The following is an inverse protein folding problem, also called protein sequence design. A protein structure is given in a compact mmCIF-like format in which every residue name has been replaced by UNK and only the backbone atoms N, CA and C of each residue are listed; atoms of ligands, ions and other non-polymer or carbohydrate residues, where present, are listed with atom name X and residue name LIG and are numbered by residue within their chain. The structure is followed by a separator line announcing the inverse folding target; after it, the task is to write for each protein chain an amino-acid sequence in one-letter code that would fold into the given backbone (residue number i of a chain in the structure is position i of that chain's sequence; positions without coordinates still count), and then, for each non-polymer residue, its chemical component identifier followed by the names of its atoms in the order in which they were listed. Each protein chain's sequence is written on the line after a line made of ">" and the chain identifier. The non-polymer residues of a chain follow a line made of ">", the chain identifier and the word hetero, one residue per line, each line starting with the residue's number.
data_IF_148685462340
#
_entry.id   IF_148685462340
#
_cell.length_a   1.000
_cell.length_b   1.000
_cell.length_c   1.000
_cell.angle_alpha   90.00
_cell.angle_beta   90.00
_cell.angle_gamma   90.00
#
_symmetry.space_group_name_H-M   'P 1'
#
loop_
_entity.id
_entity.type
_entity.pdbx_description
1 polymer ?
#
# COMPACT_ATOMS: atom_id res chain seq x y z
N UNK A 1 -0.77 24.58 2.48
CA UNK A 1 -1.45 24.18 2.67
C UNK A 1 -2.66 24.35 3.50
N UNK A 2 -3.53 24.64 3.83
CA UNK A 2 -4.32 24.57 4.53
C UNK A 2 -4.72 23.49 5.61
N UNK A 3 -4.90 23.41 6.61
CA UNK A 3 -5.21 22.06 7.39
C UNK A 3 -6.32 22.58 8.19
N UNK A 4 -7.37 22.05 8.02
CA UNK A 4 -8.87 22.12 8.78
C UNK A 4 -9.60 20.97 9.49
N UNK A 5 -9.57 21.30 10.78
CA UNK A 5 -10.13 20.73 11.37
C UNK A 5 -11.35 20.25 11.65
N UNK A 6 -12.47 19.05 11.48
CA UNK A 6 -13.64 19.07 11.29
C UNK A 6 -13.72 18.55 13.25
N UNK A 7 -14.46 18.78 13.85
CA UNK A 7 -14.38 18.45 15.60
C UNK A 7 -16.02 17.93 15.84
N UNK A 8 -16.10 16.85 16.06
CA UNK A 8 -17.09 16.42 16.76
C UNK A 8 -17.47 16.38 18.47
N UNK A 9 -18.41 16.90 18.62
CA UNK A 9 -18.49 17.09 20.15
C UNK A 9 -19.23 15.33 20.48
N UNK A 10 -18.54 14.65 22.06
CA UNK A 10 -19.27 13.33 21.56
C UNK A 10 -20.76 12.80 21.63
N UNK A 11 -21.34 13.65 21.88
CA UNK A 11 -22.65 13.72 21.67
C UNK A 11 -23.18 13.37 19.47
N UNK A 12 -22.40 14.20 18.88
CA UNK A 12 -22.49 14.33 17.96
C UNK A 12 -21.74 13.43 16.94
N UNK A 13 -20.88 12.51 17.31
CA UNK A 13 -20.05 11.72 17.30
C UNK A 13 -21.33 10.66 17.57
N UNK A 14 -22.35 10.22 17.87
CA UNK A 14 -23.28 9.16 17.79
C UNK A 14 -24.36 9.29 16.82
N UNK A 15 -24.44 11.03 16.36
CA UNK A 15 -25.26 11.06 15.50
C UNK A 15 -25.05 11.23 13.87
N UNK A 16 -25.39 10.07 13.03
CA UNK A 16 -24.74 9.57 11.61
C UNK A 16 -25.03 10.58 10.73
N UNK A 17 -26.30 11.45 11.19
CA UNK A 17 -26.53 12.62 9.81
C UNK A 17 -26.18 13.95 10.15
N UNK A 18 -25.17 14.14 11.64
CA UNK A 18 -24.66 15.39 11.72
C UNK A 18 -23.42 14.89 10.65
N UNK A 19 -22.47 14.24 11.45
CA UNK A 19 -21.01 14.05 10.55
C UNK A 19 -21.57 13.90 9.36
N UNK A 20 -22.44 13.16 8.76
CA UNK A 20 -22.49 13.00 7.33
C UNK A 20 -23.00 14.72 6.43
N UNK A 21 -23.10 15.64 6.98
CA UNK A 21 -24.02 16.84 6.72
C UNK A 21 -22.23 17.86 6.24
N UNK A 22 -21.73 17.45 8.08
CA UNK A 22 -20.45 18.29 8.03
C UNK A 22 -19.65 17.78 6.98
N UNK A 23 -19.51 16.63 6.40
CA UNK A 23 -18.81 16.11 5.28
C UNK A 23 -19.38 16.74 3.58
N UNK A 24 -20.36 17.22 3.67
CA UNK A 24 -20.98 17.49 2.19
C UNK A 24 -20.61 19.00 2.68
N UNK A 25 -20.80 19.47 3.29
CA UNK A 25 -20.25 21.26 3.69
C UNK A 25 -18.47 21.49 3.01
N UNK A 26 -17.91 21.03 4.04
CA UNK A 26 -16.67 20.62 3.23
C UNK A 26 -16.49 20.42 1.94
N UNK A 27 -17.28 19.48 1.33
CA UNK A 27 -17.07 19.29 -0.22
C UNK A 27 -17.78 20.45 -0.44
N UNK A 28 -19.04 21.14 -0.84
CA UNK A 28 -19.49 21.96 -1.24
C UNK A 28 -18.65 23.50 -1.60
N UNK A 29 -17.74 23.24 -0.87
CA UNK A 29 -16.81 24.84 -0.56
C UNK A 29 -15.76 24.37 -1.71
N UNK A 30 -15.78 23.32 -2.18
CA UNK A 30 -14.72 22.87 -3.04
C UNK A 30 -15.02 22.04 -4.53
N UNK A 31 -16.85 22.77 -4.67
CA UNK A 31 -17.53 22.59 -5.99
C UNK A 31 -16.20 22.28 -7.42
N UNK A 32 -15.60 23.62 -7.71
CA UNK A 32 -14.88 23.66 -8.19
C UNK A 32 -13.56 23.22 -8.81
N UNK A 33 -13.05 21.76 -7.98
CA UNK A 33 -11.86 20.88 -7.68
C UNK A 33 -12.10 19.91 -7.52
N UNK A 34 -11.31 19.14 -7.18
CA UNK A 34 -11.46 17.44 -6.92
C UNK A 34 -11.20 17.22 -5.36
N UNK A 35 -12.26 16.94 -4.55
CA UNK A 35 -12.08 16.61 -3.23
C UNK A 35 -11.83 15.22 -3.11
N UNK A 36 -10.74 14.84 -3.01
CA UNK A 36 -10.30 12.72 -2.34
C UNK A 36 -11.00 12.72 -1.34
N UNK A 37 -11.43 11.70 -0.79
CA UNK A 37 -11.78 11.29 0.18
C UNK A 37 -11.03 9.77 0.64
N UNK A 38 -10.69 9.44 1.87
CA UNK A 38 -9.13 8.91 2.48
C UNK A 38 -9.48 8.60 3.83
N UNK A 39 -9.38 7.55 4.53
CA UNK A 39 -9.84 6.47 5.51
C UNK A 39 -7.97 6.62 6.44
N UNK A 40 -8.10 6.93 7.32
CA UNK A 40 -6.84 6.55 8.03
C UNK A 40 -5.90 5.62 8.11
N UNK A 41 -6.92 4.12 7.65
CA UNK A 41 -6.62 2.64 7.32
C UNK A 41 -5.90 2.40 6.23
N UNK A 42 -6.07 3.23 4.98
CA UNK A 42 -6.20 3.44 3.51
C UNK A 42 -4.76 4.01 3.17
N UNK A 43 -3.56 3.78 4.08
CA UNK A 43 -2.21 4.36 3.77
C UNK A 43 -1.31 4.10 2.54
N UNK A 44 -1.87 3.06 2.21
CA UNK A 44 -1.29 2.17 0.78
C UNK A 44 -2.37 2.64 -0.23
N UNK A 45 -3.23 3.55 -0.11
CA UNK A 45 -4.25 4.28 -1.22
C UNK A 45 -3.63 5.55 -1.77
N UNK A 46 -2.74 6.07 -0.78
CA UNK A 46 -2.33 7.32 -0.59
C UNK A 46 -1.52 7.86 -2.24
N UNK A 47 -1.08 6.82 -2.31
CA UNK A 47 0.15 6.84 -4.54
C UNK A 47 -1.40 7.14 -5.12
N UNK A 48 -2.23 7.24 -4.91
CA UNK A 48 -3.58 8.06 -6.21
C UNK A 48 -3.70 8.51 -5.87
N UNK A 49 -3.79 9.53 -4.84
CA UNK A 49 -4.18 10.92 -4.58
C UNK A 49 -3.50 11.65 -4.92
N UNK A 50 -2.07 11.26 -4.35
CA UNK A 50 -0.50 12.24 -5.07
C UNK A 50 -0.72 12.18 -6.65
N UNK A 51 -0.53 10.74 -7.04
CA UNK A 51 -0.53 11.29 -9.20
C UNK A 51 -1.76 12.32 -9.12
N UNK A 52 -2.83 11.91 -8.78
CA UNK A 52 -3.80 13.20 -9.29
C UNK A 52 -3.70 14.77 -8.75
N UNK A 53 -3.15 14.75 -7.59
CA UNK A 53 -2.42 16.32 -7.01
C UNK A 53 -1.66 16.39 -8.10
N UNK A 54 -0.39 15.83 -8.26
CA UNK A 54 1.00 16.01 -9.37
C UNK A 54 0.06 16.51 -11.15
N UNK A 55 -0.95 15.64 -11.58
CA UNK A 55 -1.49 15.76 -12.30
C UNK A 55 -2.71 16.96 -12.51
N UNK A 56 -3.12 17.43 -11.01
CA UNK A 56 -3.99 18.58 -10.74
C UNK A 56 -3.13 19.89 -11.20
N UNK A 57 -2.22 20.05 -10.36
CA UNK A 57 -1.45 21.40 -10.08
C UNK A 57 -0.41 21.56 -11.60
N UNK A 58 -0.28 20.23 -12.38
CA UNK A 58 0.46 20.53 -13.52
C UNK A 58 -0.27 20.96 -14.55
N UNK A 59 -2.18 21.36 -14.82
CA UNK A 59 -2.89 21.24 -15.45
C UNK A 59 -3.32 22.43 -15.45
N UNK A 60 -3.98 22.77 -14.17
CA UNK A 60 -4.78 24.03 -13.28
C UNK A 60 -4.42 23.99 -12.01
N UNK A 61 -2.97 24.98 -11.33
CA UNK A 61 -3.02 24.94 -10.08
C UNK A 61 -3.47 26.06 -9.74
N UNK A 62 -4.65 27.16 -10.43
CA UNK A 62 -5.40 27.70 -9.41
C UNK A 62 -6.38 27.69 -9.41
N UNK A 63 -6.92 25.96 -9.61
CA UNK A 63 -8.22 25.28 -8.93
C UNK A 63 -7.91 24.80 -7.99
N UNK A 64 -8.74 24.86 -6.74
CA UNK A 64 -8.92 24.11 -5.48
C UNK A 64 -8.78 22.83 -5.56
N UNK A 65 -8.09 22.16 -4.99
CA UNK A 65 -7.40 20.50 -4.65
C UNK A 65 -7.82 20.36 -3.56
N UNK A 66 -8.68 19.45 -2.49
CA UNK A 66 -8.89 18.92 -1.35
C UNK A 66 -8.82 17.65 -0.91
N UNK A 67 -8.37 17.55 -0.05
CA UNK A 67 -8.15 15.36 1.09
C UNK A 67 -9.10 15.61 1.98
N UNK A 68 -10.05 14.85 1.67
CA UNK A 68 -10.80 14.89 3.59
C UNK A 68 -10.12 13.37 3.84
N UNK A 69 -9.59 13.59 4.74
CA UNK A 69 -9.35 12.35 5.79
C UNK A 69 -10.37 12.13 6.58
N UNK A 70 -10.58 11.37 6.75
CA UNK A 70 -11.19 10.26 8.21
C UNK A 70 -10.45 9.32 9.08
N UNK A 71 -10.14 10.00 10.17
CA UNK A 71 -9.86 9.40 11.33
C UNK A 71 -10.21 8.15 11.94
N UNK A 72 -9.58 7.33 11.96
CA UNK A 72 -10.58 6.06 12.83
C UNK A 72 -9.65 6.29 14.13
N UNK A 73 -10.05 5.90 15.41
CA UNK A 73 -9.31 5.55 16.87
C UNK A 73 -8.12 4.31 16.80
N UNK A 74 -8.76 3.40 15.97
CA UNK A 74 -7.47 2.17 15.83
C UNK A 74 -6.60 2.35 14.93
N UNK A 75 -6.67 3.41 13.79
CA UNK A 75 -5.43 3.42 13.07
C UNK A 75 -5.21 4.78 13.23
N UNK A 76 -4.20 4.83 13.28
CA UNK A 76 -3.12 5.79 14.05
C UNK A 76 -3.02 6.98 12.36
N UNK A 77 -3.57 8.18 12.15
CA UNK A 77 -3.41 8.74 10.95
C UNK A 77 -2.58 9.62 10.80
N UNK A 78 -1.30 9.89 11.71
CA UNK A 78 -0.02 10.42 11.79
C UNK A 78 0.80 10.10 11.02
N UNK A 79 0.77 9.05 10.50
CA UNK A 79 1.87 8.51 8.68
C UNK A 79 0.94 8.73 7.39
N UNK A 80 -0.06 9.14 7.27
CA UNK A 80 -0.34 9.59 6.23
C UNK A 80 -0.50 11.54 6.15
N UNK A 81 -1.06 11.54 7.29
CA UNK A 81 -0.10 13.45 7.50
C UNK A 81 1.17 13.64 6.96
N UNK A 82 2.09 12.81 7.68
CA UNK A 82 3.45 12.86 7.08
C UNK A 82 3.26 12.39 5.41
N UNK A 83 3.29 11.34 4.96
CA UNK A 83 2.89 11.17 3.43
C UNK A 83 2.52 12.40 3.00
N UNK A 84 1.36 13.18 3.05
CA UNK A 84 0.72 14.07 2.48
C UNK A 84 1.58 15.13 2.30
N UNK A 85 1.91 15.71 3.73
CA UNK A 85 2.72 17.42 3.76
C UNK A 85 4.17 16.83 2.89
N UNK A 86 4.69 15.58 3.62
CA UNK A 86 5.81 15.12 2.75
C UNK A 86 6.18 15.34 0.89
N UNK A 87 4.55 14.49 0.70
CA UNK A 87 4.74 14.54 -0.93
C UNK A 87 4.26 15.83 -1.57
N UNK A 88 3.10 16.70 -0.83
CA UNK A 88 2.35 17.82 -1.43
C UNK A 88 2.90 18.90 -0.97
N UNK A 89 3.54 19.33 0.02
CA UNK A 89 3.97 20.73 0.31
C UNK A 89 4.98 20.98 -0.74
N UNK A 90 5.75 19.80 -1.22
CA UNK A 90 7.16 20.83 -2.67
C UNK A 90 6.45 21.05 -3.70
N UNK A 91 5.06 20.61 -3.63
CA UNK A 91 4.39 20.62 -4.96
C UNK A 91 3.50 21.82 -5.37
N UNK A 92 3.58 22.23 -3.98
CA UNK A 92 2.56 23.98 -3.99
C UNK A 92 3.47 25.11 -4.52
N UNK A 93 3.00 25.70 -5.27
CA UNK A 93 3.22 27.10 -5.88
C UNK A 93 3.02 28.15 -5.12
N UNK A 94 3.36 29.45 -4.99
CA UNK A 94 2.97 30.46 -4.39
C UNK A 94 1.06 30.67 -5.18
N UNK A 95 0.00 30.36 -4.63
CA UNK A 95 -1.25 30.56 -5.23
C UNK A 95 -2.03 29.30 -5.58
N UNK A 96 -1.58 27.91 -5.05
CA UNK A 96 -2.22 26.45 -5.40
C UNK A 96 -3.26 26.31 -4.13
N UNK A 97 -4.52 26.54 -4.10
CA UNK A 97 -5.32 26.29 -3.59
C UNK A 97 -5.25 24.90 -2.70
N UNK A 98 -4.37 24.23 -2.21
CA UNK A 98 -4.53 22.59 -1.62
C UNK A 98 -5.47 22.98 0.22
N UNK A 99 -6.22 21.93 0.33
CA UNK A 99 -6.98 21.89 1.78
C UNK A 99 -7.16 20.84 2.21
N UNK A 100 -6.36 20.27 3.06
CA UNK A 100 -6.48 18.96 4.03
C UNK A 100 -7.46 19.29 5.00
N UNK A 101 -8.76 18.69 4.92
CA UNK A 101 -9.86 18.38 6.19
C UNK A 101 -9.52 17.37 6.82
N UNK A 102 -9.34 17.10 8.38
CA UNK A 102 -9.67 16.19 8.90
C UNK A 102 -10.58 16.28 9.66
N UNK A 103 -10.77 14.84 10.31
CA UNK A 103 -12.09 14.43 11.37
C UNK A 103 -11.31 14.71 12.38
N UNK A 104 -11.65 14.83 14.01
CA UNK A 104 -11.48 14.31 15.14
C UNK A 104 -11.25 12.68 14.68
N UNK A 105 -10.52 11.87 15.45
CA UNK A 105 -10.59 10.39 16.07
C UNK A 105 -12.09 10.00 16.20
N UNK A 106 -12.45 9.33 15.14
CA UNK A 106 -14.18 8.21 15.36
C UNK A 106 -14.13 6.76 15.61
N UNK A 107 -14.39 6.05 15.75
CA UNK A 107 -14.78 4.41 15.79
C UNK A 107 -14.45 3.94 14.04
N UNK A 108 -13.88 3.03 14.00
CA UNK A 108 -13.89 2.69 12.77
C UNK A 108 -15.05 2.15 11.85
N UNK A 109 -15.72 1.89 12.42
CA UNK A 109 -17.00 1.75 11.68
C UNK A 109 -18.16 2.89 11.48
N UNK A 110 -18.12 3.76 12.27
CA UNK A 110 -18.30 5.01 11.76
C UNK A 110 -17.72 5.86 11.12
N UNK A 111 -16.38 5.75 10.96
CA UNK A 111 -15.52 6.41 9.91
C UNK A 111 -16.16 5.86 8.34
N UNK A 112 -16.32 4.22 8.46
CA UNK A 112 -16.40 3.80 7.31
C UNK A 112 -18.30 4.10 6.48
N UNK A 113 -19.15 4.06 7.45
CA UNK A 113 -20.35 5.04 7.41
C UNK A 113 -20.33 6.20 6.74
N UNK A 114 -19.32 6.75 7.39
CA UNK A 114 -19.52 8.23 6.63
C UNK A 114 -18.86 8.23 5.43
N UNK A 115 -17.91 7.62 5.50
CA UNK A 115 -16.85 7.73 3.83
C UNK A 115 -17.85 7.30 2.86
N UNK A 116 -19.28 5.89 3.00
CA UNK A 116 -19.99 5.40 2.15
C UNK A 116 -21.34 6.43 1.93
N UNK A 117 -21.24 7.73 2.74
CA UNK A 117 -22.36 8.43 2.74
C UNK A 117 -22.12 9.32 1.80
N UNK A 118 -20.51 9.89 1.56
CA UNK A 118 -19.93 11.17 0.78
C UNK A 118 -20.23 10.40 -0.22
N UNK A 119 -19.69 9.05 -0.94
CA UNK A 119 -19.70 8.59 -2.22
C UNK A 119 -20.73 8.53 -2.87
N UNK A 120 -21.90 9.24 -2.41
CA UNK A 120 -22.80 9.35 -3.57
C UNK A 120 -23.13 10.94 -3.84
N UNK A 121 -22.10 11.89 -3.47
CA UNK A 121 -21.99 13.45 -3.90
C UNK A 121 -21.51 12.99 -4.71
N UNK A 122 -21.52 14.29 -6.19
CA UNK A 122 -21.27 14.49 -7.08
C UNK A 122 -19.93 14.43 -7.33
N UNK A 123 -19.21 15.04 -6.28
CA UNK A 123 -17.96 15.85 -6.19
C UNK A 123 -16.65 15.06 -5.31
N UNK A 124 -17.59 13.54 -5.00
CA UNK A 124 -16.54 13.07 -3.47
C UNK A 124 -16.00 11.93 -4.67
N UNK A 125 -14.76 11.66 -4.53
CA UNK A 125 -13.42 11.10 -5.34
C UNK A 125 -12.94 9.69 -4.29
N UNK A 126 -13.10 8.71 -4.75
CA UNK A 126 -12.34 7.79 -4.08
C UNK A 126 -11.03 7.88 -4.16
N UNK A 127 -10.07 6.95 -4.10
CA UNK A 127 -8.57 6.57 -3.84
C UNK A 127 -7.99 6.48 -5.35
N UNK A 128 -9.85 5.31 -5.91
CA UNK A 128 -9.64 5.15 -7.21
C UNK A 128 -9.64 5.93 -8.10
N UNK A 129 -10.80 6.67 -7.68
CA UNK A 129 -11.16 7.82 -8.94
C UNK A 129 -10.06 8.99 -9.04
N UNK A 130 -8.97 8.88 -7.96
CA UNK A 130 -7.98 9.71 -8.34
C UNK A 130 -6.89 8.73 -9.04
N UNK A 131 -6.90 7.87 -9.91
CA UNK A 131 -6.30 7.24 -10.84
C UNK A 131 -6.78 7.72 -12.20
N UNK A 132 -8.12 7.24 -12.57
CA UNK A 132 -8.97 7.78 -13.32
C UNK A 132 -8.48 9.27 -13.78
N UNK A 133 -8.06 10.20 -12.51
CA UNK A 133 -7.83 11.26 -12.92
C UNK A 133 -6.94 11.75 -13.37
N UNK A 134 -6.14 10.66 -13.06
CA UNK A 134 -4.60 11.26 -13.14
C UNK A 134 -4.35 10.04 -14.52
N UNK A 135 -4.88 9.88 -15.23
CA UNK A 135 -4.70 8.70 -16.08
C UNK A 135 -3.84 8.70 -17.04
N UNK A 136 -2.93 9.91 -17.53
CA UNK A 136 -1.78 10.28 -18.39
C UNK A 136 -0.81 10.15 -17.44
N UNK A 137 -1.12 11.33 -16.05
CA UNK A 137 0.29 10.81 -15.22
C UNK A 137 0.28 9.36 -15.22
N UNK A 138 -0.08 8.36 -14.86
CA UNK A 138 -0.12 7.11 -14.01
C UNK A 138 0.20 6.19 -15.33
N UNK A 139 -0.36 6.89 -16.57
CA UNK A 139 0.38 6.09 -18.20
C UNK A 139 2.10 6.62 -18.45
N UNK A 140 2.77 7.72 -17.97
CA UNK A 140 3.52 8.44 -17.59
C UNK A 140 4.70 7.92 -16.53
N UNK A 141 4.11 7.18 -15.60
CA UNK A 141 4.74 6.63 -14.49
C UNK A 141 5.41 5.15 -14.98
N UNK A 142 4.39 4.27 -15.32
CA UNK A 142 4.28 2.97 -16.10
C UNK A 142 5.13 2.83 -16.93
N UNK A 143 5.53 3.97 -17.87
CA UNK A 143 6.86 4.23 -18.68
C UNK A 143 8.08 4.42 -17.85
N UNK A 144 8.44 4.29 -16.44
CA UNK A 144 9.23 4.60 -15.88
C UNK A 144 9.98 5.88 -15.70
N UNK A 145 9.11 7.06 -16.11
CA UNK A 145 9.06 8.40 -15.58
C UNK A 145 8.29 8.51 -14.48
N UNK A 146 9.47 9.50 -13.90
CA UNK A 146 9.56 10.26 -12.29
C UNK A 146 8.18 10.39 -12.52
N UNK A 147 7.11 10.52 -11.58
CA UNK A 147 6.13 10.87 -10.86
C UNK A 147 6.05 12.51 -11.08
N UNK A 148 6.69 13.37 -10.52
CA UNK A 148 7.37 14.54 -10.53
C UNK A 148 8.65 14.64 -10.90
N UNK A 149 9.42 15.75 -11.10
CA UNK A 149 10.87 16.05 -10.55
C UNK A 149 10.91 16.81 -9.47
N UNK A 150 9.97 16.61 -8.66
CA UNK A 150 10.00 16.75 -7.09
C UNK A 150 10.02 15.77 -6.66
N UNK A 151 9.26 14.76 -6.74
CA UNK A 151 10.00 13.06 -6.43
C UNK A 151 11.35 12.73 -6.77
N UNK A 152 11.48 12.97 -8.17
CA UNK A 152 13.16 13.20 -8.16
C UNK A 152 14.07 13.58 -7.39
N UNK A 153 13.56 15.08 -6.84
CA UNK A 153 14.61 16.07 -6.16
C UNK A 153 14.22 15.40 -5.10
N UNK A 154 13.61 14.69 -4.26
CA UNK A 154 13.14 14.01 -2.88
C UNK A 154 14.38 13.06 -2.63
N UNK A 155 14.42 12.47 -3.63
CA UNK A 155 14.78 11.36 -3.98
C UNK A 155 16.08 11.19 -4.00
N UNK A 156 16.75 12.43 -4.79
CA UNK A 156 18.33 13.30 -5.03
C UNK A 156 18.73 13.39 -3.47
N UNK A 157 18.26 14.03 -3.05
CA UNK A 157 18.58 14.64 -1.58
C UNK A 157 19.07 16.34 -1.92
N UNK A 158 18.09 16.76 -2.55
CA UNK A 158 17.91 18.18 -3.17
C UNK A 158 17.42 19.14 -2.27
N UNK A 159 17.62 20.32 -1.97
CA UNK A 159 18.31 21.64 -1.34
C UNK A 159 17.33 21.52 -0.03
N UNK A 160 15.93 20.96 -0.37
CA UNK A 160 14.96 20.74 0.82
C UNK A 160 15.63 19.91 1.82
N UNK A 161 15.54 20.36 3.11
CA UNK A 161 16.40 19.71 4.45
C UNK A 161 15.52 18.29 4.32
N UNK A 162 14.36 18.25 4.19
CA UNK A 162 13.55 16.74 4.40
C UNK A 162 13.60 15.90 3.32
N UNK A 163 14.70 16.37 2.25
CA UNK A 163 14.95 15.44 0.71
C UNK A 163 16.17 14.87 1.15
N UNK A 164 17.16 15.81 2.16
CA UNK A 164 18.37 15.19 2.65
C UNK A 164 18.41 14.31 3.51
N UNK A 165 17.62 14.68 4.59
CA UNK A 165 17.46 13.28 5.70
C UNK A 165 16.69 12.32 5.09
N UNK A 166 16.20 12.05 3.94
CA UNK A 166 15.56 10.91 3.94
C UNK A 166 16.61 10.21 2.67
N UNK A 167 17.20 10.82 2.38
CA UNK A 167 18.53 10.60 1.36
C UNK A 167 19.45 9.90 1.94
N UNK A 168 19.89 10.60 2.95
CA UNK A 168 20.86 9.83 4.31
C UNK A 168 20.34 8.66 5.11
N UNK A 169 19.07 8.38 4.97
CA UNK A 169 18.38 7.20 5.19
C UNK A 169 18.69 5.90 4.67
N UNK A 170 18.52 6.77 3.33
CA UNK A 170 18.95 5.63 2.16
C UNK A 170 19.45 5.12 1.88
N UNK A 171 21.02 6.06 1.80
CA UNK A 171 22.21 5.74 2.07
C UNK A 171 22.54 4.80 3.06
N UNK A 172 22.54 4.96 4.51
CA UNK A 172 22.42 4.18 5.53
C UNK A 172 22.37 3.01 5.21
N UNK A 173 21.15 2.51 4.67
CA UNK A 173 20.68 1.16 4.56
C UNK A 173 21.07 0.51 3.68
N UNK A 174 21.20 1.11 2.19
CA UNK A 174 22.10 0.84 0.80
C UNK A 174 23.52 0.17 1.23
N UNK A 175 24.44 1.27 2.23
CA UNK A 175 25.82 0.79 2.74
C UNK A 175 25.32 -0.64 3.67
N UNK A 176 24.46 -0.79 5.04
CA UNK A 176 24.50 -1.36 5.61
C UNK A 176 24.03 -3.09 4.32
N UNK A 177 23.24 -2.83 2.99
CA UNK A 177 23.54 -4.15 2.44
C UNK A 177 24.58 -4.39 1.92
N UNK A 178 25.50 -3.05 1.37
CA UNK A 178 26.90 -3.53 0.49
C UNK A 178 27.62 -3.91 1.71
N UNK A 179 28.09 -3.65 2.95
CA UNK A 179 28.80 -4.59 3.73
C UNK A 179 28.50 -5.52 4.17
N UNK A 180 26.74 -5.96 4.02
CA UNK A 180 26.61 -7.23 3.95
C UNK A 180 26.95 -8.20 2.82
N UNK A 181 26.60 -7.69 1.60
CA UNK A 181 26.70 -8.59 0.26
C UNK A 181 27.64 -8.40 -0.46
N UNK A 182 28.68 -7.14 -0.66
CA UNK A 182 29.15 -6.36 -1.39
C UNK A 182 28.50 -5.97 -2.18
N UNK A 183 29.68 -4.71 -2.79
CA UNK A 183 29.30 -3.90 -3.81
C UNK A 183 29.48 -4.70 -5.07
N UNK A 184 28.44 -5.00 -6.15
CA UNK A 184 28.92 -5.78 -7.52
C UNK A 184 29.49 -3.89 -8.48
N UNK A 185 29.62 -4.55 -9.70
CA UNK A 185 30.22 -3.91 -10.86
C UNK A 185 29.01 -3.76 -11.72
N UNK A 186 27.44 -4.05 -11.53
CA UNK A 186 26.33 -4.43 -12.52
C UNK A 186 25.48 -4.08 -12.18
N UNK A 187 24.23 -4.23 -12.52
CA UNK A 187 22.60 -3.70 -12.46
C UNK A 187 22.38 -5.41 -11.82
N UNK A 188 22.49 -5.19 -10.68
CA UNK A 188 22.10 -6.07 -9.75
C UNK A 188 20.26 -6.38 -9.61
N UNK A 189 20.23 -7.69 -9.51
CA UNK A 189 18.71 -8.21 -9.51
C UNK A 189 17.83 -8.76 -8.17
N UNK A 190 17.26 -8.07 -7.58
CA UNK A 190 16.67 -8.24 -6.26
C UNK A 190 15.43 -8.54 -5.99
N UNK A 191 14.75 -9.43 -5.45
CA UNK A 191 13.37 -9.62 -4.89
C UNK A 191 12.96 -8.61 -3.95
N UNK A 192 11.85 -8.04 -3.88
CA UNK A 192 11.18 -7.45 -2.35
C UNK A 192 9.86 -8.43 -2.26
N UNK A 193 10.58 -9.44 -1.27
CA UNK A 193 9.01 -10.40 -0.82
C UNK A 193 7.67 -9.73 0.03
N UNK A 194 6.86 -9.20 -0.24
CA UNK A 194 5.79 -8.72 0.48
C UNK A 194 5.33 -9.49 1.56
N UNK A 195 5.53 -9.77 2.60
CA UNK A 195 4.73 -10.37 3.93
C UNK A 195 3.98 -9.87 4.72
N UNK A 196 2.56 -10.11 4.99
CA UNK A 196 1.95 -9.31 5.89
C UNK A 196 0.81 -10.44 6.98
N UNK A 197 0.79 -9.98 8.03
CA UNK A 197 -0.24 -10.72 8.66
C UNK A 197 -0.93 -9.61 9.57
N UNK A 198 -2.42 -9.88 9.21
CA UNK A 198 -3.51 -8.97 9.84
C UNK A 198 -3.64 -9.44 11.72
N UNK A 199 -2.60 -10.28 12.01
CA UNK A 199 -3.05 -11.31 13.12
C UNK A 199 -4.01 -11.92 13.79
N UNK A 200 -4.83 -12.56 12.58
CA UNK A 200 -5.70 -13.57 12.67
C UNK A 200 -4.69 -14.83 12.91
N UNK A 201 -5.28 -15.64 13.87
CA UNK A 201 -6.49 -15.65 14.81
C UNK A 201 -6.47 -14.92 15.72
N UNK A 202 -5.58 -13.78 16.46
CA UNK A 202 -6.01 -13.03 17.37
C UNK A 202 -7.34 -12.14 17.10
N UNK A 203 -8.32 -12.52 18.27
CA UNK A 203 -9.72 -11.58 17.57
C UNK A 203 -9.47 -10.07 18.01
N UNK A 204 -8.47 -9.53 18.84
CA UNK A 204 -8.26 -7.86 19.21
C UNK A 204 -7.22 -7.62 18.26
N UNK A 205 -6.84 -8.12 16.91
CA UNK A 205 -5.77 -7.41 16.26
C UNK A 205 -6.56 -7.85 14.62
N UNK A 206 -7.59 -8.80 15.09
CA UNK A 206 -8.30 -9.04 13.21
C UNK A 206 -9.60 -7.99 13.67
N UNK A 207 -10.03 -7.50 14.45
CA UNK A 207 -10.98 -6.33 14.31
C UNK A 207 -10.74 -5.80 13.74
N UNK A 208 -11.38 -4.87 12.89
CA UNK A 208 -11.36 -3.73 11.89
C UNK A 208 -9.78 -3.63 11.03
N UNK A 209 -9.19 -4.98 11.28
CA UNK A 209 -7.91 -5.04 10.47
C UNK A 209 -7.69 -4.73 9.10
N UNK A 210 -6.28 -5.31 8.58
CA UNK A 210 -6.63 -5.49 6.93
C UNK A 210 -7.20 -7.10 6.76
N UNK A 211 -7.80 -7.23 5.03
CA UNK A 211 -8.25 -7.85 5.43
C UNK A 211 -7.14 -9.48 5.21
N UNK A 212 -7.55 -10.78 6.34
CA UNK A 212 -6.89 -11.60 6.42
C UNK A 212 -6.68 -13.14 5.25
N UNK A 213 -7.94 -12.83 4.28
CA UNK A 213 -7.82 -13.58 3.07
C UNK A 213 -6.13 -13.37 2.39
N UNK A 214 -5.65 -11.92 2.58
CA UNK A 214 -4.42 -12.01 1.63
C UNK A 214 -3.22 -12.31 2.86
N UNK A 215 -3.30 -12.75 4.06
CA UNK A 215 -2.58 -12.71 4.44
C UNK A 215 -1.47 -13.98 4.22
N UNK A 216 0.14 -14.46 4.34
CA UNK A 216 0.65 -14.48 4.07
C UNK A 216 1.23 -15.65 5.41
N UNK A 217 1.15 -17.03 5.05
CA UNK A 217 2.23 -17.71 5.76
C UNK A 217 3.69 -18.03 6.16
N UNK A 218 3.76 -18.11 7.39
CA UNK A 218 5.35 -17.73 7.82
C UNK A 218 6.09 -19.22 7.00
N UNK A 219 5.56 -20.47 6.47
CA UNK A 219 6.07 -21.02 6.39
C UNK A 219 6.12 -21.15 4.63
N UNK A 220 5.30 -20.71 4.16
CA UNK A 220 4.98 -20.39 2.99
C UNK A 220 5.62 -19.78 2.40
N UNK A 221 6.11 -18.21 3.25
CA UNK A 221 7.27 -17.14 2.87
C UNK A 221 8.46 -17.89 2.76
N UNK A 222 8.81 -18.70 3.53
CA UNK A 222 9.98 -19.25 3.63
C UNK A 222 10.60 -20.49 2.46
N UNK A 223 9.48 -21.12 2.22
CA UNK A 223 9.35 -21.78 1.06
C UNK A 223 9.35 -20.94 -0.21
N UNK A 224 8.64 -19.98 -0.41
CA UNK A 224 9.24 -18.81 -0.96
C UNK A 224 10.13 -18.27 -1.74
N UNK A 225 10.67 -18.29 -0.42
CA UNK A 225 11.83 -17.54 -0.25
C UNK A 225 12.97 -18.19 -1.03
N UNK A 226 13.60 -19.49 -0.69
CA UNK A 226 13.92 -20.56 -1.29
C UNK A 226 13.94 -21.17 -2.50
N UNK A 227 12.81 -20.80 -3.16
CA UNK A 227 12.28 -21.16 -4.39
C UNK A 227 12.72 -20.13 -5.41
N UNK A 228 12.20 -18.77 -4.95
CA UNK A 228 12.74 -17.73 -5.75
C UNK A 228 14.22 -17.24 -5.65
N UNK A 229 15.38 -17.63 -4.74
CA UNK A 229 16.73 -17.41 -4.37
C UNK A 229 17.34 -18.49 -5.99
N UNK A 230 16.57 -20.32 -5.64
CA UNK A 230 17.13 -21.02 -6.06
C UNK A 230 16.80 -20.42 -7.59
N UNK A 231 15.50 -20.26 -8.19
CA UNK A 231 14.75 -20.32 -9.71
C UNK A 231 15.41 -18.91 -9.90
N UNK A 232 15.79 -17.93 -9.14
CA UNK A 232 15.76 -16.61 -10.03
C UNK A 232 16.71 -16.10 -10.10
N UNK A 233 18.09 -16.38 -9.66
CA UNK A 233 19.77 -15.92 -9.77
C UNK A 233 19.71 -14.71 -9.54
N UNK A 234 19.47 -14.25 -7.83
CA UNK A 234 19.07 -12.71 -7.63
C UNK A 234 20.04 -12.71 -6.09
N UNK A 235 20.49 -11.45 -6.46
CA UNK A 235 21.35 -11.01 -5.74
C UNK A 235 21.20 -11.16 -4.07
N UNK A 236 20.14 -10.99 -3.60
CA UNK A 236 19.27 -10.90 -2.35
C UNK A 236 17.66 -10.86 -2.50
N UNK A 237 17.40 -11.22 -1.32
CA UNK A 237 15.50 -11.12 -1.22
C UNK A 237 15.82 -10.29 -0.17
N UNK A 238 14.70 -9.00 -0.59
CA UNK A 238 14.42 -8.03 0.73
C UNK A 238 12.89 -8.34 1.34
N UNK A 239 13.09 -8.97 2.70
CA UNK A 239 11.96 -9.17 3.07
C UNK A 239 11.10 -7.50 3.81
N UNK A 240 9.50 -7.82 3.34
CA UNK A 240 8.97 -6.35 3.37
C UNK A 240 8.02 -6.84 4.14
N UNK A 241 8.07 -5.98 5.58
CA UNK A 241 6.41 -6.23 6.55
C UNK A 241 6.61 -7.30 7.65
N UNK A 242 5.85 -7.99 8.17
CA UNK A 242 5.71 -8.75 9.60
C UNK A 242 5.48 -10.44 9.05
N UNK A 243 5.12 -10.98 8.12
CA UNK A 243 4.52 -12.11 7.88
C UNK A 243 5.77 -13.14 7.78
N UNK A 244 7.15 -13.29 8.90
CA UNK A 244 8.34 -13.86 8.25
C UNK A 244 8.93 -14.19 9.54
N UNK A 245 8.97 -15.66 10.06
CA UNK A 245 9.44 -16.11 10.82
C UNK A 245 10.72 -15.84 11.29
N UNK A 246 11.68 -16.11 12.13
CA UNK A 246 13.21 -16.12 12.45
C UNK A 246 13.86 -16.55 11.55
N UNK A 247 13.58 -17.95 10.95
CA UNK A 247 14.37 -19.17 10.09
C UNK A 247 14.65 -18.52 8.43
N UNK A 248 13.16 -17.64 8.21
CA UNK A 248 13.09 -17.11 7.00
C UNK A 248 14.36 -15.62 7.21
N UNK A 249 14.56 -15.08 8.22
CA UNK A 249 15.05 -14.08 8.65
C UNK A 249 16.52 -14.26 8.25
N UNK A 250 16.99 -15.56 9.27
CA UNK A 250 18.41 -16.09 9.01
C UNK A 250 18.82 -16.70 7.95
N UNK A 251 18.22 -16.35 6.55
CA UNK A 251 18.72 -17.11 5.49
C UNK A 251 19.65 -16.40 4.86
N UNK A 252 20.93 -16.65 4.37
CA UNK A 252 22.17 -15.85 4.07
C UNK A 252 21.90 -14.79 3.05
N UNK A 253 21.05 -15.46 2.15
CA UNK A 253 20.47 -14.05 1.09
C UNK A 253 19.40 -13.25 0.87
N UNK A 254 19.11 -13.23 2.82
CA UNK A 254 17.68 -12.64 3.14
C UNK A 254 18.06 -11.29 3.62
N UNK A 255 17.88 -9.86 3.46
CA UNK A 255 17.66 -8.56 3.79
C UNK A 255 16.38 -8.13 4.47
N UNK A 256 16.32 -7.88 5.57
CA UNK A 256 14.92 -7.51 6.72
C UNK A 256 14.84 -6.25 6.72
N UNK A 257 13.82 -5.33 5.73
CA UNK A 257 13.76 -4.30 5.49
C UNK A 257 12.64 -3.53 7.40
N UNK A 258 12.21 -4.38 8.13
CA UNK A 258 11.75 -4.33 9.12
C UNK A 258 12.33 -3.60 10.50
N UNK A 259 14.00 -3.49 10.31
CA UNK A 259 14.93 -2.68 10.86
C UNK A 259 15.31 -1.34 10.25
N UNK A 260 14.73 -1.27 9.06
CA UNK A 260 15.06 -0.14 8.21
C UNK A 260 13.47 0.91 8.34
N UNK A 261 11.97 0.02 8.46
CA UNK A 261 11.10 0.80 8.73
C UNK A 261 11.34 1.58 10.62
N UNK A 262 11.52 0.63 11.17
CA UNK A 262 12.18 1.20 12.91
C UNK A 262 12.72 2.48 12.68
N UNK A 263 14.09 2.14 11.88
CA UNK A 263 14.78 3.97 11.81
C UNK A 263 13.92 4.88 11.69
N UNK A 264 14.17 4.91 10.06
CA UNK A 264 13.14 5.61 9.10
C UNK A 264 12.10 5.95 9.88
N UNK A 265 11.48 5.45 11.25
CA UNK A 265 10.48 6.48 12.02
C UNK A 265 10.73 6.95 12.95
N UNK A 266 12.10 6.74 13.77
CA UNK A 266 12.44 7.18 14.42
C UNK A 266 13.15 8.21 14.06
N UNK A 267 13.63 8.45 12.58
CA UNK A 267 14.15 10.11 11.92
C UNK A 267 12.93 10.61 11.38
N UNK A 268 11.54 10.31 11.59
CA UNK A 268 10.46 11.21 11.05
C UNK A 268 9.67 10.93 10.30
N UNK A 269 10.79 10.06 9.36
CA UNK A 269 9.67 9.25 8.07
C UNK A 269 9.03 8.03 8.43
N UNK A 270 7.38 8.61 8.40
CA UNK A 270 6.26 7.29 8.32
C UNK A 270 5.43 7.74 7.66
N UNK A 271 4.96 6.69 7.15
CA UNK A 271 4.09 6.68 6.09
C UNK A 271 4.57 5.58 4.76
N UNK A 272 3.39 5.13 4.57
CA UNK A 272 3.86 4.19 3.60
C UNK A 272 4.13 4.53 2.04
N UNK A 273 3.77 6.09 2.06
CA UNK A 273 4.39 6.68 0.67
C UNK A 273 5.90 7.18 0.92
N UNK A 274 6.24 7.35 1.90
CA UNK A 274 7.63 7.38 2.37
C UNK A 274 8.30 6.25 2.27
N UNK A 275 7.71 5.24 2.90
CA UNK A 275 8.33 3.71 2.71
C UNK A 275 8.71 3.47 1.90
N UNK A 276 7.62 3.42 0.80
CA UNK A 276 7.57 2.48 -1.01
C UNK A 276 8.69 3.53 -1.40
N UNK A 277 8.96 5.12 -1.26
CA UNK A 277 10.24 5.56 -1.86
C UNK A 277 11.37 5.12 -1.55
N UNK A 278 11.53 4.07 -0.84
CA UNK A 278 13.04 3.52 -0.96
C UNK A 278 13.18 2.43 -2.43
N UNK A 279 12.02 2.01 -2.32
CA UNK A 279 12.53 1.04 -3.77
C UNK A 279 12.72 2.27 -5.10
N UNK A 280 11.88 3.10 -4.86
CA UNK A 280 12.65 4.18 -6.13
C UNK A 280 13.47 4.59 -6.00
N UNK A 281 14.32 4.91 -4.81
CA UNK A 281 15.90 5.06 -4.18
C UNK A 281 16.61 4.24 -5.35
N UNK A 282 16.57 2.81 -4.52
CA UNK A 282 17.16 1.44 -5.23
C UNK A 282 17.43 1.43 -6.75
N UNK A 283 16.06 1.53 -7.68
CA UNK A 283 15.92 0.93 -8.65
C UNK A 283 16.72 2.37 -9.39
N UNK A 284 17.15 3.71 -8.93
CA UNK A 284 17.22 4.49 -9.68
C UNK A 284 18.69 5.39 -9.08
N UNK A 285 19.26 5.28 -8.09
CA UNK A 285 20.59 5.82 -7.52
C UNK A 285 21.85 4.53 -7.27
N UNK A 286 20.70 2.93 -7.49
CA UNK A 286 21.66 2.01 -7.49
C UNK A 286 21.50 0.77 -8.47
N UNK A 287 21.23 1.27 -9.76
CA UNK A 287 21.16 0.87 -10.78
C UNK A 287 20.65 -0.82 -10.31
N UNK A 288 19.38 -0.92 -10.06
CA UNK A 288 19.05 -1.92 -8.91
C UNK A 288 18.11 -2.21 -10.01
N UNK A 289 17.97 -3.79 -10.78
CA UNK A 289 16.66 -4.38 -11.16
C UNK A 289 15.69 -5.15 -10.00
N UNK A 290 14.88 -4.19 -9.61
CA UNK A 290 13.74 -4.70 -8.20
C UNK A 290 12.14 -5.00 -9.05
N UNK A 291 12.26 -6.66 -8.42
CA UNK A 291 11.02 -7.34 -8.39
C UNK A 291 10.22 -7.27 -7.72
N UNK A 292 8.83 -6.41 -7.34
CA UNK A 292 8.16 -6.95 -5.83
C UNK A 292 6.98 -8.29 -5.78
N UNK A 293 7.47 -9.15 -5.04
CA UNK A 293 6.26 -9.94 -4.89
C UNK A 293 5.86 -10.18 -3.65
N UNK A 294 4.24 -10.60 -3.71
CA UNK A 294 3.59 -10.87 -2.85
C UNK A 294 1.83 -11.10 -3.13
N UNK A 295 0.93 -11.31 -2.06
CA UNK A 295 -0.13 -11.89 -2.01
C UNK A 295 -0.77 -10.16 -2.68
N UNK A 296 -2.11 -9.88 -3.03
CA UNK A 296 -2.60 -8.79 -3.62
C UNK A 296 -2.83 -8.25 -1.95
N UNK A 297 -2.50 -6.56 -2.46
CA UNK A 297 -2.48 -5.57 -1.34
C UNK A 297 -2.68 -4.62 -2.31
N UNK A 298 -3.57 -3.40 -1.34
CA UNK A 298 -3.06 -1.66 -2.09
C UNK A 298 -1.66 -1.07 -1.76
N UNK A 299 -0.71 -1.95 -1.17
CA UNK A 299 0.77 -1.49 -1.05
C UNK A 299 1.32 -1.80 -2.00
N UNK A 300 1.01 -3.32 -2.63
CA UNK A 300 1.28 -3.70 -4.16
C UNK A 300 0.87 -3.31 -4.93
N UNK A 301 -0.96 -2.97 -5.32
CA UNK A 301 -1.03 -1.91 -6.51
C UNK A 301 -0.42 -0.60 -6.37
N UNK A 302 -0.47 0.05 -5.20
CA UNK A 302 0.79 1.80 -5.42
C UNK A 302 2.12 1.38 -6.13
N UNK A 303 2.88 0.23 -5.84
CA UNK A 303 3.80 0.07 -6.22
C UNK A 303 4.28 0.23 -8.19
N UNK A 304 3.03 -0.75 -8.42
CA UNK A 304 2.53 -0.95 -9.62
C UNK A 304 2.31 -0.10 -10.49
N UNK A 305 1.69 0.99 -9.67
CA UNK A 305 1.30 2.20 -10.33
C UNK A 305 2.47 3.09 -10.57
N UNK A 306 3.37 2.91 -9.50
CA UNK A 306 4.91 4.02 -10.13
C UNK A 306 6.14 3.49 -10.61
N UNK A 307 5.03 2.46 -11.48
CA UNK A 307 6.32 1.65 -12.45
C UNK A 307 6.90 0.27 -12.02
N UNK A 308 7.07 0.50 -10.84
CA UNK A 308 7.77 -0.77 -10.22
C UNK A 308 7.45 -2.14 -10.81
N UNK A 309 8.18 -3.47 -10.83
CA UNK A 309 7.84 -4.07 -11.05
C UNK A 309 7.42 -5.29 -9.96
N UNK A 310 6.52 -5.90 -10.41
CA UNK A 310 5.41 -6.29 -9.46
C UNK A 310 4.71 -7.74 -10.12
N UNK A 311 4.91 -9.06 -9.77
CA UNK A 311 4.22 -10.08 -9.20
C UNK A 311 3.31 -9.99 -8.28
N UNK A 312 2.24 -10.17 -8.42
CA UNK A 312 1.27 -10.60 -7.73
C UNK A 312 0.24 -12.13 -7.89
N UNK A 313 0.30 -12.46 -6.36
CA UNK A 313 -0.38 -13.96 -6.49
C UNK A 313 -1.79 -13.81 -5.36
N UNK A 314 -2.68 -14.31 -6.44
CA UNK A 314 -4.10 -14.36 -6.30
C UNK A 314 -4.69 -15.50 -7.06
N UNK A 315 -5.63 -16.15 -6.11
CA UNK A 315 -7.23 -17.65 -6.53
C UNK A 315 -7.64 -17.35 -7.45
N UNK A 316 -8.39 -17.83 -8.30
CA UNK A 316 -9.16 -18.04 -9.42
C UNK A 316 -10.46 -17.56 -8.38
N UNK A 317 -10.89 -17.65 -7.36
CA UNK A 317 -11.75 -18.07 -6.26
C UNK A 317 -12.41 -16.29 -6.89
N UNK A 318 -11.86 -14.87 -7.01
CA UNK A 318 -12.90 -13.39 -7.42
C UNK A 318 -11.94 -13.56 -8.72
N UNK A 319 -12.31 -13.80 -9.39
CA UNK A 319 -12.04 -13.76 -10.70
C UNK A 319 -12.22 -12.23 -11.60
N UNK A 320 -13.39 -11.90 -11.16
CA UNK A 320 -14.38 -10.72 -11.71
C UNK A 320 -13.66 -9.46 -10.75
N UNK A 321 -13.42 -9.39 -9.56
CA UNK A 321 -12.52 -8.33 -9.40
C UNK A 321 -11.41 -8.34 -9.41
N UNK A 322 -10.35 -9.28 -9.50
CA UNK A 322 -9.22 -8.95 -9.94
C UNK A 322 -9.00 -9.07 -11.52
N UNK A 323 -9.89 -9.58 -12.15
CA UNK A 323 -9.67 -9.62 -13.54
C UNK A 323 -10.02 -7.60 -13.81
N UNK A 324 -11.15 -6.96 -13.02
CA UNK A 324 -11.53 -5.81 -13.02
C UNK A 324 -10.83 -4.56 -12.99
N UNK A 325 -10.02 -5.06 -11.75
CA UNK A 325 -8.71 -4.15 -10.68
C UNK A 325 -7.99 -4.39 -11.71
N UNK A 326 -7.40 -5.98 -12.21
CA UNK A 326 -5.90 -5.85 -13.14
C UNK A 326 -6.31 -5.07 -14.33
N UNK A 327 -7.34 -5.73 -14.95
CA UNK A 327 -7.69 -5.12 -16.45
C UNK A 327 -7.34 -3.42 -16.37
N UNK A 328 -8.10 -2.53 -15.18
CA UNK A 328 -8.17 -1.25 -15.18
C UNK A 328 -6.21 -0.73 -15.09
N UNK A 329 -5.81 -1.46 -14.62
CA UNK A 329 -4.18 -0.88 -14.18
C UNK A 329 -3.17 -2.26 -14.78
N UNK A 330 -3.28 -2.55 -16.42
CA UNK A 330 -2.88 -3.52 -16.49
C UNK A 330 -1.31 -2.59 -17.09
N UNK A 331 -0.11 -2.87 -16.81
CA UNK A 331 1.13 -2.96 -17.01
C UNK A 331 1.63 -3.53 -17.56
N UNK A 332 2.89 -3.32 -18.73
CA UNK A 332 3.75 -4.27 -18.88
C UNK A 332 4.62 -5.02 -17.12
N UNK A 333 4.55 -3.87 -16.59
CA UNK A 333 5.42 -3.92 -15.16
C UNK A 333 4.85 -5.11 -14.30
N UNK A 334 3.69 -5.71 -14.02
CA UNK A 334 2.44 -5.98 -13.24
C UNK A 334 1.95 -7.39 -14.04
N UNK A 335 2.80 -8.41 -13.60
CA UNK A 335 2.23 -9.81 -13.68
C UNK A 335 1.14 -10.39 -12.59
N UNK A 336 0.26 -10.81 -12.77
CA UNK A 336 -0.77 -11.66 -11.72
C UNK A 336 0.11 -13.14 -12.26
N UNK A 337 -0.45 -13.82 -11.40
CA UNK A 337 -0.14 -15.47 -10.88
C UNK A 337 -1.00 -15.58 -10.33
N UNK A 338 -2.04 -16.52 -11.16
CA UNK A 338 -2.97 -17.75 -10.56
C UNK A 338 -1.98 -18.41 -9.65
N UNK A 339 -2.44 -18.68 -8.47
CA UNK A 339 -2.09 -19.92 -7.26
C UNK A 339 -3.71 -20.79 -7.25
N UNK A 340 -2.63 -22.32 -6.91
CA UNK A 340 -3.82 -22.89 -6.53
C UNK A 340 -4.61 -22.83 -5.60
N UNK A 341 -4.74 -22.65 -4.62
CA UNK A 341 -5.19 -21.78 -3.47
C UNK A 341 -4.40 -20.58 -2.23
N UNK A 342 -4.82 -20.13 -1.57
CA UNK A 342 -4.08 -18.95 -0.17
C UNK A 342 -3.39 -20.03 0.32
N UNK A 343 -2.16 -19.44 0.42
CA UNK A 343 -0.78 -19.86 1.15
C UNK A 343 -1.46 -19.87 2.66
N UNK A 344 -2.10 -19.23 3.36
CA UNK A 344 -2.96 -18.97 4.46
C UNK A 344 -3.93 -20.57 4.77
N UNK A 345 -4.46 -21.11 5.74
CA UNK A 345 -5.24 -21.74 6.68
C UNK A 345 -6.68 -21.11 6.65
N UNK A 346 -6.27 -19.51 7.42
CA UNK A 346 -7.61 -18.44 7.43
C UNK A 346 -7.52 -17.93 6.20
N UNK A 347 -7.05 -17.87 5.09
CA UNK A 347 -7.22 -17.49 3.46
C UNK A 347 -8.37 -18.57 3.06
N UNK A 348 -7.57 -20.11 3.03
CA UNK A 348 -8.28 -21.24 2.96
C UNK A 348 -9.65 -21.05 3.27
N UNK A 349 -9.86 -20.87 3.90
CA UNK A 349 -11.39 -21.16 5.24
C UNK A 349 -12.20 -20.01 4.35
N UNK A 350 -11.23 -18.91 4.64
CA UNK A 350 -12.33 -17.68 3.78
C UNK A 350 -13.01 -17.58 2.50
N UNK A 351 -12.48 -18.45 1.50
CA UNK A 351 -12.30 -18.49 0.20
C UNK A 351 -13.34 -19.96 0.27
N UNK A 352 -13.50 -20.61 0.98
CA UNK A 352 -14.69 -21.79 1.58
C UNK A 352 -15.55 -21.17 2.06
N UNK A 353 -15.84 -20.55 2.74
CA UNK A 353 -17.01 -19.86 2.82
C UNK A 353 -17.53 -18.99 2.04
N UNK A 354 -16.65 -18.30 1.43
CA UNK A 354 -17.01 -17.37 0.05
C UNK A 354 -17.27 -18.34 -1.07
N UNK A 355 -16.78 -19.51 -1.10
CA UNK A 355 -17.55 -20.39 -1.82
C UNK A 355 -19.44 -20.38 -1.82
N UNK A 356 -19.32 -20.49 -0.55
CA UNK A 356 -21.21 -20.73 -0.05
C UNK A 356 -21.92 -19.63 -0.05
N UNK A 357 -21.41 -18.40 0.43
CA UNK A 357 -21.98 -16.81 1.04
C UNK A 357 -21.02 -15.94 -0.09
N UNK A 358 -20.79 -15.87 -1.16
CA UNK A 358 -20.08 -14.55 -1.69
C UNK A 358 -20.28 -13.41 -1.16
N UNK A 359 -21.20 -12.87 -0.84
CA UNK A 359 -20.56 -11.98 0.34
C UNK A 359 -20.28 -12.22 1.88
N UNK A 360 -19.59 -13.05 1.90
CA UNK A 360 -19.03 -13.45 3.15
C UNK A 360 -17.64 -12.90 3.18
N UNK A 361 -17.82 -11.97 4.42
CA UNK A 361 -15.75 -11.39 4.94
C UNK A 361 -15.39 -10.36 3.55
N UNK A 362 -16.25 -9.46 2.91
CA UNK A 362 -15.53 -8.33 1.69
C UNK A 362 -14.85 -7.87 2.35
N UNK A 363 -14.34 -7.75 3.46
CA UNK A 363 -13.23 -6.53 3.77
C UNK A 363 -12.39 -6.61 5.18
N UNK A 364 -13.18 -7.20 6.32
CA UNK A 364 -12.48 -6.88 7.45
C UNK A 364 -13.68 -8.14 8.62
N UNK A 365 -12.96 -8.98 9.27
CA UNK A 365 -13.86 -9.22 10.64
C UNK A 365 -14.69 -8.48 11.83
N UNK A 366 -15.95 -7.77 11.21
CA UNK A 366 -17.08 -7.18 12.12
C UNK A 366 -17.05 -7.44 13.34
N UNK A 367 -16.72 -9.11 13.60
CA UNK A 367 -17.11 -9.43 15.03
C UNK A 367 -15.87 -10.28 15.95
N UNK A 368 -15.53 -10.63 16.89
CA UNK A 368 -15.20 -11.44 17.83
C UNK A 368 -15.62 -12.88 17.27
N UNK A 369 -16.93 -13.55 16.91
CA UNK A 369 -17.48 -14.88 17.19
C UNK A 369 -17.27 -15.13 15.71
N UNK A 370 -17.35 -14.37 14.50
CA UNK A 370 -17.21 -14.38 13.57
C UNK A 370 -15.21 -14.65 13.26
N UNK A 371 -14.57 -14.29 13.58
CA UNK A 371 -13.01 -14.28 14.16
C UNK A 371 -12.83 -15.44 14.19
N UNK A 372 -13.57 -16.25 15.48
CA UNK A 372 -13.34 -17.25 16.51
C UNK A 372 -13.68 -18.54 15.64
N UNK A 373 -15.25 -18.38 14.69
CA UNK A 373 -15.54 -19.65 14.13
C UNK A 373 -14.71 -19.74 12.72
N UNK A 374 -14.21 -18.35 12.20
CA UNK A 374 -13.24 -18.67 11.32
C UNK A 374 -11.94 -19.08 11.66
N UNK A 375 -11.58 -19.61 12.55
CA UNK A 375 -9.70 -19.84 13.19
C UNK A 375 -9.81 -21.06 13.81
N UNK A 376 -11.17 -21.79 13.54
CA UNK A 376 -11.66 -23.60 14.35
C UNK A 376 -11.73 -23.97 12.71
N UNK A 377 -12.59 -23.43 11.72
CA UNK A 377 -12.45 -23.81 9.85
C UNK A 377 -11.25 -23.72 9.97
N UNK A 378 -10.42 -23.09 9.91
CA UNK A 378 -8.61 -23.01 9.33
C UNK A 378 -7.87 -24.12 9.82
N UNK A 379 -8.18 -24.58 11.54
CA UNK A 379 -7.19 -25.11 12.06
C UNK A 379 -6.58 -26.46 11.66
N UNK A 380 -7.81 -27.03 10.54
CA UNK A 380 -7.20 -28.21 9.97
C UNK A 380 -6.56 -28.32 8.18
N UNK A 381 -6.67 -26.74 7.72
CA UNK A 381 -6.18 -26.75 6.74
C UNK A 381 -4.25 -26.36 7.10
N UNK A 382 -3.67 -26.77 5.43
CA UNK A 382 -2.16 -26.09 5.30
C UNK A 382 -1.77 -24.85 5.41
N UNK A 383 -0.53 -24.57 5.80
CA UNK A 383 -0.23 -23.25 5.58
C UNK A 383 0.72 -23.48 4.71
N UNK A 384 0.60 -24.56 3.62
CA UNK A 384 1.95 -24.14 3.03
C UNK A 384 1.49 -24.27 1.38
N UNK A 385 2.72 -23.57 0.47
CA UNK A 385 2.48 -23.20 -0.71
C UNK A 385 2.71 -24.50 -1.89
N UNK A 386 2.30 -24.72 -3.10
CA UNK A 386 2.63 -26.13 -3.62
C UNK A 386 3.56 -25.26 -4.77
N UNK A 387 4.80 -26.46 -4.53
CA UNK A 387 5.73 -26.19 -5.62
C UNK A 387 5.46 -25.73 -6.82
N UNK A 388 4.36 -26.18 -7.38
CA UNK A 388 3.59 -26.23 -8.87
C UNK A 388 3.51 -24.26 -8.89
N UNK A 389 3.16 -23.98 -8.12
CA UNK A 389 2.90 -22.91 -7.62
C UNK A 389 3.96 -21.56 -7.70
N UNK A 390 4.72 -22.09 -6.64
CA UNK A 390 5.94 -21.55 -7.04
C UNK A 390 6.60 -21.23 -7.95
N UNK A 391 6.66 -22.23 -8.61
CA UNK A 391 7.60 -22.06 -9.95
C UNK A 391 7.24 -21.43 -10.94
N UNK A 392 5.30 -21.10 -10.76
CA UNK A 392 5.11 -19.77 -11.95
C UNK A 392 5.23 -18.40 -11.45
N UNK A 393 5.46 -18.75 -9.98
CA UNK A 393 5.94 -17.27 -9.34
C UNK A 393 6.69 -16.84 -9.57
N UNK A 394 8.09 -17.78 -9.38
CA UNK A 394 9.36 -17.50 -9.88
C UNK A 394 9.14 -17.33 -11.34
N UNK A 395 9.08 -18.18 -12.29
CA UNK A 395 8.89 -17.73 -13.89
C UNK A 395 8.28 -16.22 -14.67
N UNK A 396 7.44 -15.64 -13.40
CA UNK A 396 6.60 -14.31 -13.58
C UNK A 396 7.50 -13.28 -13.51
N UNK A 397 8.32 -13.86 -12.07
CA UNK A 397 9.51 -12.81 -11.87
C UNK A 397 11.00 -13.00 -12.54
N UNK A 398 11.05 -14.08 -12.92
CA UNK A 398 11.90 -14.08 -13.95
C UNK A 398 12.28 -13.14 -15.65
N UNK A 399 10.81 -13.03 -15.89
CA UNK A 399 10.20 -12.81 -17.23
C UNK A 399 9.81 -11.22 -17.10
N UNK A 400 9.59 -10.76 -15.72
CA UNK A 400 9.76 -9.23 -15.26
C UNK A 400 11.46 -8.87 -15.23
N UNK A 401 12.37 -9.47 -15.33
CA UNK A 401 13.86 -9.51 -15.13
C UNK A 401 15.13 -9.12 -16.78
N UNK A 402 14.06 -9.93 -17.61
CA UNK A 402 14.22 -9.79 -18.79
C UNK A 402 13.53 -8.79 -19.65
#
# INVERSE_FOLDING_TARGET
>A
MYKIAIKFTPDERKDRAVICDSFKDCLAEHRDGPVFVIGSWQTGDFCHIYAAAIHHFSVDPSRPFAILLVEAEEFGAAGLFNDIQFAIQPTLQVGNRFTLYHTDPLTKNWAMVGMSAVANLDNARTPYDATFYAKDAVQQMAKGQPLSPVWADIVRGGEQVQSKAYNDICMSFMQEYIDRFGRSTGREKFICMWGRTSGAPNPSRALGGANPHYDSSETGNFQLCAALYAFCNVKAIFLVGDGFNEETVALPFVFNLGAFWKRSRRKGFMGRFQENGFFNYMTTFYDCDVVHVGMKSGGMDALGLWGQKVVFMDTLTSPQVTINRVEAWHTPNIVPVTISAMPTSMGKAIEAERRRDPTAFKTTFGSKGKVSAMAESASNLSDSLKLADMKKVAAAVMHLFD
#
